data_IF_903401325754
#
_entry.id   IF_903401325754
#
_cell.length_a   1.000
_cell.length_b   1.000
_cell.length_c   1.000
_cell.angle_alpha   90.00
_cell.angle_beta   90.00
_cell.angle_gamma   90.00
#
_symmetry.space_group_name_H-M   'P 1'
#
loop_
_entity.id
_entity.type
_entity.pdbx_description
1 polymer ?
#
# COMPACT_ATOMS: atom_id res chain seq x y z
N UNK A 1 18.48 -8.06 -5.06
CA UNK A 1 18.46 -6.86 -4.26
C UNK A 1 17.26 -6.51 -4.79
N UNK A 2 15.98 -6.78 -4.18
CA UNK A 2 14.82 -6.73 -4.78
C UNK A 2 14.15 -5.96 -3.52
N UNK A 3 14.61 -4.48 -3.77
CA UNK A 3 14.04 -3.57 -3.20
C UNK A 3 13.33 -2.47 -3.40
N UNK A 4 12.83 -2.40 -5.04
CA UNK A 4 12.20 -1.60 -5.31
C UNK A 4 10.55 -0.99 -4.51
N UNK A 5 9.95 -1.99 -4.17
CA UNK A 5 8.97 -1.64 -3.34
C UNK A 5 9.29 -0.80 -1.83
N UNK A 6 10.39 -0.54 -1.34
CA UNK A 6 11.23 0.34 -0.51
C UNK A 6 11.56 1.63 -0.77
N UNK A 7 11.77 1.44 -2.20
CA UNK A 7 12.50 3.18 -3.24
C UNK A 7 10.81 3.64 -3.56
N UNK A 8 9.82 2.90 -4.13
CA UNK A 8 8.74 3.32 -3.99
C UNK A 8 7.55 4.18 -2.89
N UNK A 9 8.48 3.35 -1.93
CA UNK A 9 7.74 3.91 -0.58
C UNK A 9 8.57 4.91 -0.54
N UNK A 10 9.65 5.11 -0.16
CA UNK A 10 10.40 6.08 -0.01
C UNK A 10 10.23 7.24 -0.85
N UNK A 11 9.55 7.04 -1.93
CA UNK A 11 9.46 8.20 -2.87
C UNK A 11 7.93 8.79 -2.76
N UNK A 12 7.23 8.19 -2.28
CA UNK A 12 5.68 8.31 -1.82
C UNK A 12 5.58 9.15 -0.52
N UNK A 13 6.54 8.49 0.47
CA UNK A 13 6.64 9.91 1.70
C UNK A 13 7.18 10.62 1.62
N UNK A 14 8.32 10.89 0.36
CA UNK A 14 9.45 12.04 0.36
C UNK A 14 8.16 13.02 -0.63
N UNK A 15 7.38 12.56 -1.32
CA UNK A 15 5.97 13.16 -1.89
C UNK A 15 5.24 13.95 -1.07
N UNK A 16 4.63 12.77 -0.23
CA UNK A 16 3.35 13.39 0.62
C UNK A 16 3.49 13.69 2.01
N UNK A 17 4.55 13.20 2.28
CA UNK A 17 5.25 13.20 3.47
C UNK A 17 5.19 11.96 4.39
N UNK A 18 6.07 11.78 5.75
CA UNK A 18 6.04 10.61 6.53
C UNK A 18 5.06 10.16 7.37
N UNK A 19 3.93 11.25 7.42
CA UNK A 19 2.88 10.71 7.94
C UNK A 19 1.92 9.66 7.18
N UNK A 20 1.69 9.88 5.32
CA UNK A 20 1.03 9.48 4.44
C UNK A 20 1.79 8.14 4.06
N UNK A 21 3.09 7.82 4.53
CA UNK A 21 3.76 6.35 5.34
C UNK A 21 2.52 5.22 5.65
N UNK A 22 2.24 5.10 6.39
CA UNK A 22 1.39 4.98 7.41
C UNK A 22 -0.21 4.31 6.75
N UNK A 23 -1.16 5.43 6.18
CA UNK A 23 -1.90 4.53 5.47
C UNK A 23 -1.44 3.91 4.12
N UNK A 24 -0.15 4.40 3.69
CA UNK A 24 0.00 4.03 2.04
C UNK A 24 0.55 2.57 2.48
N UNK A 25 0.98 1.88 3.35
CA UNK A 25 1.52 0.71 3.85
C UNK A 25 0.59 -0.17 4.32
N UNK A 26 -0.25 0.67 5.26
CA UNK A 26 -1.86 -0.29 5.65
C UNK A 26 -2.44 -0.63 4.40
N UNK A 27 -2.76 -0.04 3.84
CA UNK A 27 -4.02 0.35 2.57
C UNK A 27 -3.32 -0.90 1.40
N UNK A 28 -2.01 -0.97 0.97
CA UNK A 28 -0.97 -1.59 0.22
C UNK A 28 -1.15 -3.18 1.07
N UNK A 29 -0.97 -3.56 2.04
CA UNK A 29 -0.79 -4.66 2.89
C UNK A 29 -2.31 -5.38 3.06
N UNK A 30 -3.43 -4.39 3.32
CA UNK A 30 -4.60 -4.36 3.34
C UNK A 30 -4.97 -5.03 2.10
N UNK A 31 -5.18 -4.86 1.30
CA UNK A 31 -4.97 -5.13 -0.87
C UNK A 31 -4.54 -5.94 -0.60
N UNK A 32 -3.26 -6.33 -0.89
CA UNK A 32 -2.51 -7.60 -1.14
C UNK A 32 -2.70 -9.23 0.21
N UNK A 33 -3.17 -8.59 1.01
CA UNK A 33 -3.60 -9.53 1.72
C UNK A 33 -4.88 -10.01 1.38
N UNK A 34 -6.21 -9.12 1.45
CA UNK A 34 -7.29 -9.97 0.80
C UNK A 34 -7.00 -10.15 -0.64
N UNK A 35 -6.55 -9.77 -1.81
CA UNK A 35 -6.13 -10.84 -2.83
C UNK A 35 -5.12 -11.97 -2.32
N UNK A 36 -4.11 -12.27 -1.74
CA UNK A 36 -3.43 -13.37 -1.22
C UNK A 36 -4.23 -14.11 -0.95
N UNK A 37 -5.25 -13.79 0.25
CA UNK A 37 -6.44 -14.69 0.61
C UNK A 37 -7.25 -15.15 -0.20
N UNK A 38 -7.86 -14.49 -1.08
CA UNK A 38 -8.65 -14.60 -2.38
C UNK A 38 -8.12 -16.04 -3.22
N UNK A 39 -6.92 -15.55 -3.84
CA UNK A 39 -6.08 -16.30 -4.53
C UNK A 39 -5.96 -17.98 -3.85
N UNK A 40 -5.63 -17.53 -2.45
CA UNK A 40 -5.12 -18.71 -1.77
C UNK A 40 -7.40 -20.02 -1.62
N UNK A 41 -7.58 -19.13 -1.84
CA UNK A 41 -9.37 -19.84 -1.41
C UNK A 41 -9.64 -20.32 -2.97
N UNK A 42 -9.43 -19.70 -3.89
CA UNK A 42 -9.90 -19.75 -5.47
C UNK A 42 -8.89 -21.55 -5.74
N UNK A 43 -7.88 -21.85 -4.95
CA UNK A 43 -6.77 -22.61 -5.01
C UNK A 43 -6.08 -22.53 -6.80
N UNK A 44 -6.18 -20.84 -7.11
CA UNK A 44 -5.51 -20.88 -8.47
C UNK A 44 -3.94 -20.42 -8.67
N UNK A 45 -3.41 -19.80 -6.84
CA UNK A 45 -2.18 -19.93 -7.17
C UNK A 45 -0.82 -21.01 -5.90
N UNK A 46 0.09 -21.59 -6.69
CA UNK A 46 0.93 -22.73 -6.07
C UNK A 46 1.46 -22.09 -4.17
N UNK A 47 1.00 -22.81 -3.72
CA UNK A 47 1.07 -22.38 -2.16
C UNK A 47 2.85 -22.08 -2.09
N UNK A 48 2.80 -20.78 -1.69
CA UNK A 48 4.00 -20.18 -1.11
C UNK A 48 5.09 -19.31 -2.41
N UNK A 49 3.95 -18.88 -3.47
CA UNK A 49 4.11 -17.58 -4.26
C UNK A 49 4.13 -16.30 -3.72
N UNK A 50 5.61 -15.63 -3.48
CA UNK A 50 5.10 -14.40 -3.04
C UNK A 50 4.50 -13.41 -4.21
N UNK A 51 3.49 -12.80 -3.12
CA UNK A 51 2.89 -11.82 -3.56
C UNK A 51 4.26 -10.15 -3.76
N UNK A 52 4.22 -9.75 -4.91
CA UNK A 52 4.74 -8.70 -5.23
C UNK A 52 3.88 -7.12 -4.42
N UNK A 53 4.63 -6.69 -3.59
CA UNK A 53 4.09 -5.77 -2.68
C UNK A 53 4.17 -4.51 -3.70
N UNK A 54 5.08 -4.28 -4.26
CA UNK A 54 5.06 -3.01 -5.27
C UNK A 54 3.81 -2.39 -6.26
N UNK A 55 3.18 -3.52 -6.69
CA UNK A 55 1.81 -3.37 -7.32
C UNK A 55 1.02 -2.52 -6.75
N UNK A 56 0.57 -3.38 -5.49
CA UNK A 56 -0.44 -2.94 -4.48
C UNK A 56 -0.07 -1.27 -4.08
N UNK A 57 1.18 -1.25 -3.53
CA UNK A 57 1.83 -0.01 -3.26
C UNK A 57 1.52 1.34 -4.17
N UNK A 58 2.15 0.92 -5.17
CA UNK A 58 1.58 2.04 -6.39
C UNK A 58 -0.05 2.30 -6.55
N UNK A 59 -0.56 1.62 -6.61
CA UNK A 59 -2.06 1.64 -6.33
C UNK A 59 -2.16 2.13 -5.24
N UNK A 60 -2.12 1.72 -4.13
CA UNK A 60 -2.03 2.52 -3.05
C UNK A 60 -1.88 4.26 -2.70
N UNK A 61 -0.49 4.57 -3.59
CA UNK A 61 0.07 5.43 -3.90
C UNK A 61 -1.00 6.32 -5.16
N UNK A 62 -1.44 6.22 -5.82
CA UNK A 62 -2.59 6.43 -6.96
C UNK A 62 -3.70 7.01 -6.19
N UNK A 63 -4.20 6.24 -5.18
CA UNK A 63 -5.14 6.41 -4.39
C UNK A 63 -5.41 7.81 -3.79
N UNK A 64 -4.25 7.54 -2.61
CA UNK A 64 -3.71 8.85 -1.97
C UNK A 64 -3.31 10.46 -3.04
N UNK A 65 -3.27 10.37 -4.33
CA UNK A 65 -3.08 11.05 -4.89
C UNK A 65 -4.05 11.76 -5.07
N UNK A 66 -4.96 10.78 -5.82
CA UNK A 66 -6.12 11.27 -5.80
C UNK A 66 -7.34 11.87 -4.98
N UNK A 67 -7.10 10.84 -4.00
CA UNK A 67 -8.08 11.47 -2.87
C UNK A 67 -7.78 12.32 -2.11
N UNK A 68 -5.94 12.39 -1.90
CA UNK A 68 -5.77 13.89 -1.78
C UNK A 68 -4.66 13.21 0.04
N UNK A 69 -3.53 13.35 -0.04
CA UNK A 69 -2.58 12.62 0.94
C UNK A 69 -3.29 13.13 2.38
N UNK A 70 -3.95 14.34 2.81
CA UNK A 70 -4.33 14.98 3.90
C UNK A 70 -5.85 14.93 4.11
N UNK A 71 -6.07 14.04 3.25
CA UNK A 71 -7.64 13.21 3.36
C UNK A 71 -7.42 11.85 3.89
N UNK A 72 -6.91 11.02 3.14
CA UNK A 72 -6.21 9.47 3.38
C UNK A 72 -5.65 9.87 4.87
N UNK A 73 -4.56 10.69 5.25
CA UNK A 73 -4.46 10.65 6.58
C UNK A 73 -4.84 10.99 7.54
N UNK A 74 -6.26 11.92 7.41
CA UNK A 74 -7.22 12.21 8.24
C UNK A 74 -8.04 10.50 8.28
N UNK A 75 -8.38 9.63 7.63
CA UNK A 75 -8.58 8.01 7.30
C UNK A 75 -8.43 7.46 8.76
N UNK A 76 -6.91 7.68 8.54
CA UNK A 76 -6.35 6.49 9.67
C UNK A 76 -5.72 7.72 10.94
N UNK A 77 -6.06 8.73 11.21
CA UNK A 77 -5.45 9.58 12.14
C UNK A 77 -6.72 10.95 12.31
N UNK A 78 -7.83 10.56 12.65
CA UNK A 78 -8.55 11.83 12.85
C UNK A 78 -8.22 12.69 14.09
N UNK A 79 -7.60 13.64 13.35
CA UNK A 79 -7.03 14.97 14.51
C UNK A 79 -6.15 15.44 14.44
N UNK A 80 -5.22 15.46 13.68
CA UNK A 80 -4.32 16.27 12.71
C UNK A 80 -4.81 17.48 12.14
N UNK A 81 -5.39 18.44 12.82
CA UNK A 81 -5.83 19.86 12.20
C UNK A 81 -5.77 21.04 12.57
#
# INVERSE_FOLDING_TARGET
MGYGDFKLFAALGAWFGALALLPLVLLSALSGAVIGIALQVTGVTERGRPIPFGPFLAAAGLITLYAGPQRVIGWVLPGHG
#
